data_IF_738492281446
#
_entry.id   IF_738492281446
#
_cell.length_a   1.000
_cell.length_b   1.000
_cell.length_c   1.000
_cell.angle_alpha   90.00
_cell.angle_beta   90.00
_cell.angle_gamma   90.00
#
_symmetry.space_group_name_H-M   'P 1'
#
loop_
_entity.id
_entity.type
_entity.pdbx_description
1 polymer ?
#
# COMPACT_ATOMS: atom_id res chain seq x y z
N UNK A 1 -9.91 7.82 -2.95
CA UNK A 1 -7.94 7.35 -3.09
C UNK A 1 -7.56 8.69 -2.67
N UNK A 2 -6.03 8.71 -2.11
CA UNK A 2 -5.62 9.95 -2.12
C UNK A 2 -4.38 9.55 -2.57
N UNK A 3 -3.75 10.68 -3.04
CA UNK A 3 -1.88 10.84 -3.27
C UNK A 3 -1.09 10.14 -2.27
N UNK A 4 0.10 9.00 -2.74
CA UNK A 4 0.89 9.01 -1.84
C UNK A 4 1.58 10.07 -0.43
N UNK A 5 1.99 10.97 -0.97
CA UNK A 5 2.37 12.03 -0.46
C UNK A 5 1.64 12.35 1.20
N UNK A 6 0.11 11.54 1.13
CA UNK A 6 -0.98 12.63 2.01
C UNK A 6 -0.77 11.47 3.27
N UNK A 7 -0.70 10.13 3.38
CA UNK A 7 0.21 9.62 4.34
C UNK A 7 1.15 10.04 5.29
N UNK A 8 2.18 11.03 4.48
CA UNK A 8 3.44 11.47 5.36
C UNK A 8 3.62 12.56 4.88
N UNK A 9 2.16 13.52 5.00
CA UNK A 9 2.32 14.45 5.56
C UNK A 9 0.71 15.23 5.85
N UNK A 10 0.73 16.39 6.98
CA UNK A 10 -0.63 16.06 8.01
C UNK A 10 -1.15 18.07 6.85
N UNK A 11 -0.08 18.76 6.16
CA UNK A 11 -0.96 19.88 5.79
C UNK A 11 0.12 20.27 4.12
N UNK A 12 -0.94 19.64 3.22
CA UNK A 12 -0.30 19.12 1.63
C UNK A 12 -1.30 20.22 0.93
N UNK A 13 -0.43 21.07 0.28
CA UNK A 13 -0.94 22.26 -0.64
C UNK A 13 -2.24 21.48 -1.50
N UNK A 14 -2.11 20.04 -1.94
CA UNK A 14 -3.17 19.30 -2.40
C UNK A 14 -4.51 19.07 -2.55
N UNK A 15 -4.49 19.61 -1.07
CA UNK A 15 -6.06 20.28 -0.26
C UNK A 15 -6.86 18.44 0.45
N UNK A 16 -5.99 16.96 -0.14
CA UNK A 16 -6.41 16.11 0.63
C UNK A 16 -5.86 16.18 2.21
N UNK A 17 -6.68 15.56 3.00
CA UNK A 17 -6.71 15.16 4.52
C UNK A 17 -7.08 13.60 4.91
N UNK A 18 -6.51 12.88 5.49
CA UNK A 18 -6.78 11.65 5.47
C UNK A 18 -8.23 11.68 6.88
N UNK A 19 -7.53 12.37 8.02
CA UNK A 19 -8.32 12.42 9.41
C UNK A 19 -9.74 13.01 8.81
N UNK A 20 -9.88 13.91 7.78
CA UNK A 20 -11.39 14.04 7.47
C UNK A 20 -12.46 12.92 6.88
N UNK A 21 -11.40 12.40 6.03
CA UNK A 21 -12.13 10.88 5.32
C UNK A 21 -12.36 9.62 6.37
N UNK A 22 -11.44 9.72 6.93
CA UNK A 22 -11.24 8.67 8.53
C UNK A 22 -12.93 9.03 8.99
N UNK A 23 -13.56 9.53 9.24
CA UNK A 23 -15.09 9.75 9.37
C UNK A 23 -16.41 9.54 8.53
N UNK A 24 -16.25 8.86 7.49
CA UNK A 24 -17.16 9.06 6.16
C UNK A 24 -16.27 8.21 5.45
N UNK A 25 -15.63 7.68 5.55
CA UNK A 25 -15.25 6.06 4.62
C UNK A 25 -14.60 5.33 5.47
N UNK A 26 -15.10 3.76 5.08
CA UNK A 26 -14.59 2.13 5.15
C UNK A 26 -12.96 2.53 5.51
N UNK A 27 -12.63 2.54 3.72
CA UNK A 27 -11.46 2.26 3.38
C UNK A 27 -10.35 3.79 2.59
N UNK A 28 -9.43 3.78 2.92
CA UNK A 28 -8.93 5.28 2.31
C UNK A 28 -7.31 3.85 1.59
N UNK A 29 -7.79 4.56 0.07
CA UNK A 29 -6.46 3.78 -0.57
C UNK A 29 -5.14 5.08 -1.32
N UNK A 30 -4.13 4.91 -0.54
CA UNK A 30 -3.17 6.06 -0.73
C UNK A 30 -2.50 4.80 -1.90
N UNK A 31 -1.94 5.75 -2.58
CA UNK A 31 -1.46 6.02 -4.42
C UNK A 31 0.51 6.09 -3.81
N UNK A 32 0.59 4.62 -3.25
CA UNK A 32 2.12 4.72 -3.78
C UNK A 32 2.99 4.41 -4.24
N UNK A 33 2.88 4.95 -5.57
CA UNK A 33 3.55 4.27 -6.47
C UNK A 33 5.40 4.85 -6.46
N UNK A 34 6.31 3.93 -6.42
CA UNK A 34 7.63 4.83 -6.21
C UNK A 34 7.81 5.75 -7.37
N UNK A 35 7.66 5.47 -8.10
CA UNK A 35 8.15 6.64 -9.45
C UNK A 35 7.47 7.61 -9.21
N UNK A 36 6.76 8.39 -8.15
CA UNK A 36 6.16 9.38 -7.79
C UNK A 36 6.33 10.07 -6.33
N UNK A 37 7.73 9.38 -6.08
CA UNK A 37 7.99 10.20 -4.96
C UNK A 37 9.19 11.51 -5.47
N UNK A 38 8.93 11.95 -6.04
CA UNK A 38 10.17 12.71 -6.65
C UNK A 38 11.43 13.47 -6.00
N UNK A 39 10.52 14.00 -4.91
CA UNK A 39 11.17 14.48 -3.69
C UNK A 39 12.17 14.06 -3.00
N UNK A 40 12.24 12.41 -3.10
CA UNK A 40 13.74 11.82 -2.54
C UNK A 40 13.99 10.19 -3.57
N UNK A 41 15.15 10.42 -3.73
CA UNK A 41 16.13 9.06 -4.46
C UNK A 41 15.87 7.93 -4.04
N UNK A 42 15.74 8.01 -2.50
CA UNK A 42 15.59 6.99 -1.71
C UNK A 42 14.26 5.83 -2.00
N UNK A 43 13.71 7.03 -1.73
CA UNK A 43 11.68 6.64 -2.57
C UNK A 43 11.94 6.12 -3.86
N UNK A 44 12.32 6.39 -4.94
CA UNK A 44 12.39 5.86 -5.80
C UNK A 44 12.90 5.08 -6.49
N UNK A 45 13.99 4.85 -5.41
CA UNK A 45 15.04 3.23 -5.40
C UNK A 45 14.29 2.35 -4.82
N UNK A 46 13.47 2.40 -3.68
CA UNK A 46 13.02 1.47 -2.63
C UNK A 46 11.90 1.07 -2.74
N UNK A 47 10.77 0.55 -3.43
CA UNK A 47 9.93 0.30 -3.72
C UNK A 47 9.22 -0.22 -2.48
N UNK A 48 9.99 -1.67 -1.51
CA UNK A 48 9.68 -1.95 -0.24
C UNK A 48 9.38 -0.41 0.81
N UNK A 49 9.97 0.40 0.84
CA UNK A 49 10.28 1.30 1.93
C UNK A 49 9.07 2.14 1.36
N UNK A 50 8.97 2.65 0.43
CA UNK A 50 7.80 3.35 0.36
C UNK A 50 6.73 2.83 0.41
N UNK A 51 6.47 1.71 -0.55
CA UNK A 51 5.22 1.31 0.08
C UNK A 51 5.06 0.69 1.80
N UNK A 52 5.72 0.55 2.38
CA UNK A 52 5.85 -0.19 3.94
C UNK A 52 5.62 1.72 4.35
N UNK A 53 6.48 2.55 4.15
CA UNK A 53 6.16 3.93 5.34
C UNK A 53 4.73 4.63 4.82
N UNK A 54 4.71 4.57 3.75
CA UNK A 54 3.37 5.07 3.28
C UNK A 54 1.83 4.44 3.83
N UNK A 55 1.88 2.93 3.76
CA UNK A 55 0.94 2.28 4.32
C UNK A 55 0.92 2.67 5.88
N UNK A 56 2.12 2.40 6.25
CA UNK A 56 2.13 2.18 7.72
C UNK A 56 2.08 3.35 8.26
N UNK A 57 2.05 4.69 7.70
CA UNK A 57 2.07 6.43 8.31
C UNK A 57 0.50 6.33 8.04
N UNK A 58 -0.16 5.57 7.13
CA UNK A 58 -1.69 5.85 6.59
C UNK A 58 -2.33 5.25 7.88
N UNK A 59 -2.20 3.79 7.88
CA UNK A 59 -2.41 3.21 9.18
C UNK A 59 -2.29 3.48 10.17
N UNK A 60 -0.98 4.33 11.27
CA UNK A 60 -1.37 4.67 12.14
C UNK A 60 -1.63 6.07 12.82
N UNK A 61 -2.14 6.77 11.35
CA UNK A 61 -3.11 8.07 11.87
C UNK A 61 -4.09 7.82 11.89
N UNK A 62 -5.26 6.82 11.57
CA UNK A 62 -6.95 6.44 11.15
C UNK A 62 -7.11 5.96 12.44
N UNK A 63 -8.57 5.86 12.74
CA UNK A 63 -8.88 5.35 13.94
C UNK A 63 -10.02 4.51 13.29
N UNK A 64 -10.54 4.89 12.26
CA UNK A 64 -12.00 4.01 11.39
C UNK A 64 -11.72 3.49 10.58
N UNK A 65 -10.98 4.05 9.60
CA UNK A 65 -10.61 3.48 7.86
C UNK A 65 -9.39 2.63 7.71
N UNK A 66 -9.80 1.66 7.02
CA UNK A 66 -8.23 0.53 7.01
C UNK A 66 -8.14 1.22 5.43
N UNK A 67 -6.63 0.83 5.57
CA UNK A 67 -5.71 1.53 4.65
C UNK A 67 -6.11 0.33 3.22
N UNK A 68 -6.13 0.00 2.07
CA UNK A 68 -6.18 -0.57 0.79
C UNK A 68 -4.75 0.35 -0.13
N UNK A 69 -3.32 -0.23 0.02
CA UNK A 69 -2.87 1.01 -0.97
C UNK A 69 -2.87 0.52 -2.17
N UNK A 70 -2.80 1.35 -3.23
CA UNK A 70 -2.73 1.11 -4.60
C UNK A 70 -0.96 0.99 -4.99
N UNK A 71 -0.85 0.19 -5.25
CA UNK A 71 0.59 -0.24 -5.49
C UNK A 71 0.77 -0.37 -7.03
N UNK A 72 2.34 0.05 -7.06
CA UNK A 72 2.89 0.24 -9.03
C UNK A 72 3.24 -0.85 -9.50
N UNK A 73 2.01 -1.66 -10.90
CA UNK A 73 2.02 -2.36 -11.61
C UNK A 73 2.22 -1.99 -13.01
N UNK A 74 3.10 -0.87 -13.16
CA UNK A 74 3.96 -0.22 -14.28
C UNK A 74 5.39 -0.15 -14.13
N UNK A 75 5.71 0.21 -15.15
CA UNK A 75 7.09 0.06 -15.71
C UNK A 75 7.74 1.07 -15.71
N UNK A 76 7.63 2.70 -14.92
CA UNK A 76 7.72 3.94 -14.95
C UNK A 76 8.72 3.96 -13.92
N UNK A 77 10.22 4.37 -14.30
CA UNK A 77 11.15 5.13 -13.39
C UNK A 77 11.79 3.59 -12.34
N UNK A 78 11.21 2.12 -12.74
CA UNK A 78 11.79 1.01 -12.38
C UNK A 78 13.39 1.35 -12.25
N UNK A 79 14.20 1.58 -12.96
CA UNK A 79 15.56 1.63 -13.08
C UNK A 79 16.30 1.76 -12.23
N UNK A 80 16.13 2.84 -11.12
CA UNK A 80 16.99 3.33 -10.04
C UNK A 80 16.77 2.31 -8.53
N UNK A 81 15.59 1.19 -8.51
CA UNK A 81 15.59 0.02 -8.02
C UNK A 81 16.53 -0.79 -8.31
N UNK A 82 17.10 -1.05 -9.34
CA UNK A 82 18.02 -2.42 -9.18
C UNK A 82 16.78 -3.70 -9.80
N UNK A 83 15.65 -3.25 -9.51
CA UNK A 83 15.42 -4.75 -9.21
C UNK A 83 14.78 -5.27 -10.68
N UNK A 84 14.68 -6.47 -11.16
CA UNK A 84 13.23 -6.95 -12.45
C UNK A 84 12.24 -6.33 -11.51
N UNK A 85 11.27 -6.26 -12.97
CA UNK A 85 10.04 -5.83 -12.36
C UNK A 85 8.57 -6.90 -11.48
N UNK A 86 9.02 -8.25 -11.88
CA UNK A 86 8.60 -8.75 -11.16
C UNK A 86 8.64 -8.81 -9.22
N UNK A 87 10.36 -8.81 -9.39
CA UNK A 87 10.63 -8.18 -7.82
C UNK A 87 10.20 -6.94 -7.70
N UNK A 88 10.21 -6.02 -8.35
CA UNK A 88 10.01 -4.39 -7.80
C UNK A 88 8.60 -4.74 -7.03
N UNK A 89 7.31 -5.48 -7.91
CA UNK A 89 6.07 -5.87 -7.34
C UNK A 89 6.02 -6.49 -5.99
N UNK A 90 6.64 -7.67 -6.31
CA UNK A 90 6.80 -8.87 -5.52
C UNK A 90 7.13 -7.87 -3.94
N UNK A 91 8.10 -6.82 -4.34
CA UNK A 91 8.77 -6.18 -2.85
C UNK A 91 7.49 -5.43 -2.38
N UNK A 92 6.78 -4.71 -3.00
CA UNK A 92 5.17 -3.56 -2.60
C UNK A 92 4.70 -4.53 -2.25
N UNK A 93 4.15 -5.64 -2.93
CA UNK A 93 3.08 -6.50 -2.08
C UNK A 93 3.80 -6.80 -0.47
N UNK A 94 5.04 -7.44 -0.64
CA UNK A 94 5.66 -7.70 0.80
C UNK A 94 5.61 -6.45 2.00
N UNK A 95 5.75 -4.99 1.02
CA UNK A 95 5.79 -4.44 2.31
C UNK A 95 4.31 -3.96 2.81
N UNK A 96 3.30 -4.50 2.09
CA UNK A 96 1.84 -3.95 2.62
C UNK A 96 1.55 -5.07 3.62
N UNK A 97 2.18 -6.00 3.65
CA UNK A 97 1.83 -7.30 4.41
C UNK A 97 2.87 -6.69 6.01
N UNK A 98 3.93 -6.39 5.67
CA UNK A 98 4.77 -5.97 6.27
C UNK A 98 3.92 -4.90 8.01
N UNK A 99 3.81 -3.60 6.63
CA UNK A 99 3.02 -2.62 7.51
C UNK A 99 1.55 -2.82 8.15
N UNK A 100 1.04 -4.21 8.04
CA UNK A 100 -0.09 -4.37 8.77
C UNK A 100 -1.69 -3.94 8.27
N UNK A 101 -1.15 -3.63 6.97
CA UNK A 101 -2.51 -2.67 6.52
C UNK A 101 -3.41 -3.66 5.78
N UNK A 102 -4.88 -3.55 5.43
CA UNK A 102 -5.65 -4.69 5.07
C UNK A 102 -5.66 -4.87 3.21
N UNK A 103 -4.91 -4.69 2.61
CA UNK A 103 -4.56 -5.04 1.64
C UNK A 103 -3.74 -4.02 0.42
N UNK A 104 -3.83 -4.65 -0.46
CA UNK A 104 -3.44 -3.46 -1.65
C UNK A 104 -4.25 -3.83 -2.98
N UNK A 105 -4.23 -2.84 -3.86
CA UNK A 105 -4.72 -2.95 -5.45
C UNK A 105 -3.73 -2.98 -6.56
N UNK A 106 -3.59 -3.23 -7.12
CA UNK A 106 -2.56 -3.54 -8.67
C UNK A 106 -2.95 -1.91 -9.35
N UNK A 107 -2.69 -1.16 -9.78
CA UNK A 107 -3.20 -0.19 -10.54
C UNK A 107 -1.92 -0.10 -11.97
N UNK A 108 -2.61 -0.60 -12.98
CA UNK A 108 -1.79 0.10 -14.46
C UNK A 108 -2.65 0.41 -15.20
N UNK A 109 -2.27 2.01 -16.08
CA UNK A 109 -3.21 2.19 -16.68
C UNK A 109 -3.30 1.63 -18.03
N UNK A 110 -2.20 0.86 -18.72
CA UNK A 110 -2.50 -0.26 -19.90
C UNK A 110 -3.42 -1.40 -19.77
N UNK A 111 -3.88 -1.69 -18.67
CA UNK A 111 -4.62 -2.99 -18.48
C UNK A 111 -3.53 -3.76 -18.14
N UNK A 112 -2.56 -3.65 -18.26
CA UNK A 112 -1.26 -5.06 -18.82
C UNK A 112 -0.79 -5.81 -16.85
N UNK A 113 -1.77 -6.69 -16.75
CA UNK A 113 -1.56 -7.46 -15.41
C UNK A 113 -0.85 -8.40 -14.91
N UNK A 114 -0.59 -9.53 -16.19
CA UNK A 114 -0.17 -10.22 -16.78
C UNK A 114 1.37 -10.93 -15.74
N UNK A 115 2.22 -10.05 -15.52
CA UNK A 115 3.02 -9.89 -14.79
C UNK A 115 3.15 -10.06 -13.34
N UNK A 116 1.69 -8.76 -13.19
CA UNK A 116 1.23 -8.60 -11.50
C UNK A 116 0.59 -9.54 -10.81
N UNK A 117 -0.46 -10.27 -11.75
CA UNK A 117 -0.71 -11.78 -11.56
C UNK A 117 -0.29 -12.79 -11.11
N UNK A 118 0.78 -12.86 -11.73
CA UNK A 118 1.67 -14.09 -11.54
C UNK A 118 2.90 -14.16 -10.58
N UNK A 119 3.01 -12.28 -10.21
CA UNK A 119 3.69 -12.24 -9.06
C UNK A 119 2.93 -12.59 -8.00
N UNK A 120 1.79 -11.90 -7.96
CA UNK A 120 0.49 -11.93 -6.81
C UNK A 120 0.63 -13.57 -6.39
N UNK A 121 0.14 -14.40 -7.18
CA UNK A 121 0.07 -15.82 -7.69
C UNK A 121 1.11 -16.74 -7.00
N UNK A 122 2.17 -16.40 -7.10
CA UNK A 122 3.71 -16.67 -6.48
C UNK A 122 3.84 -16.58 -5.21
N UNK A 123 3.36 -15.25 -4.68
CA UNK A 123 3.54 -14.73 -3.41
C UNK A 123 2.64 -15.45 -2.42
N UNK A 124 1.23 -15.23 -2.64
CA UNK A 124 0.21 -16.70 -1.77
C UNK A 124 0.30 -17.75 -1.85
N UNK A 125 1.57 -18.44 -2.83
CA UNK A 125 1.37 -19.71 -3.04
C UNK A 125 2.93 -20.33 -2.37
N UNK A 126 3.33 -19.39 -1.79
CA UNK A 126 4.67 -19.63 -1.11
C UNK A 126 4.67 -20.20 0.44
N UNK A 127 4.05 -21.51 0.80
CA UNK A 127 4.20 -21.74 2.38
C UNK A 127 5.08 -20.92 3.61
N UNK A 128 5.91 -20.84 3.05
CA UNK A 128 7.50 -20.28 3.42
C UNK A 128 7.12 -18.68 4.13
N UNK A 129 6.53 -18.17 3.33
CA UNK A 129 5.75 -16.76 3.28
C UNK A 129 4.55 -16.17 4.81
N UNK A 130 4.86 -15.93 5.78
CA UNK A 130 4.26 -15.43 6.86
C UNK A 130 3.35 -14.25 6.27
N UNK A 131 2.01 -14.64 5.71
CA UNK A 131 0.60 -13.44 5.15
C UNK A 131 0.48 -13.35 6.86
N UNK A 132 0.79 -12.11 7.59
CA UNK A 132 -0.54 -11.83 8.44
C UNK A 132 -1.86 -12.02 8.28
N UNK A 133 -2.52 -12.92 9.04
CA UNK A 133 -3.63 -12.96 9.61
C UNK A 133 -3.97 -11.69 9.99
N UNK A 134 -5.53 -11.50 8.98
CA UNK A 134 -6.27 -9.94 9.42
C UNK A 134 -6.63 -10.38 10.86
N UNK A 135 -6.59 -9.48 11.79
CA UNK A 135 -7.42 -9.40 12.80
C UNK A 135 -8.60 -10.09 12.64
N UNK A 136 -9.61 -10.87 12.72
CA UNK A 136 -10.62 -11.33 13.02
C UNK A 136 -11.32 -10.10 13.41
N UNK A 137 -11.90 -9.81 12.44
CA UNK A 137 -12.88 -8.44 12.63
C UNK A 137 -14.28 -8.53 13.87
N UNK A 138 -13.72 -7.74 14.59
CA UNK A 138 -14.00 -7.60 16.23
C UNK A 138 -15.11 -8.56 16.45
N UNK A 139 -15.11 -9.61 17.22
CA UNK A 139 -15.77 -10.51 18.03
C UNK A 139 -16.60 -9.14 18.80
N UNK A 140 -17.77 -8.24 18.14
CA UNK A 140 -18.97 -7.97 18.83
C UNK A 140 -18.96 -9.08 20.18
N UNK A 141 -18.20 -8.81 21.22
CA UNK A 141 -19.26 -9.44 22.32
C UNK A 141 -20.35 -8.75 22.73
N UNK A 142 -21.33 -9.05 22.29
CA UNK A 142 -22.98 -9.38 22.75
C UNK A 142 -22.73 -9.91 23.58
N UNK A 143 -22.82 -9.11 25.36
CA UNK A 143 -23.67 -9.68 26.57
C UNK A 143 -23.47 -8.79 27.30
N UNK A 144 -24.75 -8.56 27.16
CA UNK A 144 -25.93 -7.34 27.93
C UNK A 144 -26.59 -8.25 28.39
N UNK A 145 -26.30 -8.41 30.08
CA UNK A 145 -27.08 -9.08 30.81
C UNK A 145 -26.71 -8.74 32.29
#
# INVERSE_FOLDING_TARGET
>A
DVFGRIPLNRKDAIGQRMEGLDQVVDIICPMAYPSHYTWSERYIADPYHTVYITSKAGKDRLKHAEIVTYIQAFKMKIGPSKLSFEKYIEEQIRATHDAGVRGYLLWNARQEYTASFNVAKNFYRDPSRRITKTDPAGKKDGNIQ
#
